data_IF_399212680285
#
_entry.id   IF_399212680285
#
_cell.length_a   1.000
_cell.length_b   1.000
_cell.length_c   1.000
_cell.angle_alpha   90.00
_cell.angle_beta   90.00
_cell.angle_gamma   90.00
#
_symmetry.space_group_name_H-M   'P 1'
#
loop_
_entity.id
_entity.type
_entity.pdbx_description
1 polymer ?
#
# COMPACT_ATOMS: atom_id res chain seq x y z
N UNK A 1 15.58 -2.41 18.56
CA UNK A 1 15.40 -3.97 17.25
C UNK A 1 14.49 -3.53 16.48
N UNK A 2 15.22 -3.34 15.17
CA UNK A 2 14.16 -3.29 14.05
C UNK A 2 14.02 -4.44 13.10
N UNK A 3 12.94 -5.16 13.04
CA UNK A 3 12.24 -6.31 12.93
C UNK A 3 12.18 -5.99 11.50
N UNK A 4 13.23 -6.82 10.30
CA UNK A 4 13.19 -6.64 9.16
C UNK A 4 11.99 -6.80 8.19
N UNK A 5 11.24 -5.58 7.80
CA UNK A 5 10.07 -6.03 6.72
C UNK A 5 10.67 -5.94 6.10
N UNK A 6 10.84 -6.83 5.19
CA UNK A 6 10.73 -6.69 3.18
C UNK A 6 9.57 -6.29 2.81
N UNK A 7 9.80 -6.81 1.46
CA UNK A 7 8.78 -6.75 0.81
C UNK A 7 8.21 -7.77 0.50
N UNK A 8 7.06 -8.42 1.78
CA UNK A 8 6.83 -9.31 1.78
C UNK A 8 5.55 -9.74 1.28
N UNK A 9 4.81 -9.11 0.40
CA UNK A 9 3.31 -9.30 0.09
C UNK A 9 3.62 -9.64 -1.42
N UNK A 10 4.44 -9.44 -2.12
CA UNK A 10 4.50 -10.62 -3.15
C UNK A 10 4.66 -12.13 -3.23
N UNK A 11 5.51 -12.93 -1.92
CA UNK A 11 5.44 -14.21 -1.92
C UNK A 11 4.01 -14.61 -1.45
N UNK A 12 3.01 -13.83 -1.09
CA UNK A 12 2.08 -14.61 0.40
C UNK A 12 1.23 -15.55 -1.21
N UNK A 13 0.51 -14.76 -2.13
CA UNK A 13 -0.27 -15.73 -3.25
C UNK A 13 0.36 -16.18 -4.11
N UNK A 14 0.06 -17.24 -4.43
CA UNK A 14 0.45 -18.16 -5.46
C UNK A 14 0.31 -17.61 -7.06
N UNK A 15 -1.04 -16.94 -6.93
CA UNK A 15 -1.77 -16.45 -8.54
C UNK A 15 -1.12 -15.24 -8.64
N UNK A 16 -0.33 -14.36 -7.19
CA UNK A 16 -0.13 -12.76 -7.45
C UNK A 16 0.55 -12.26 -8.66
N UNK A 17 1.58 -13.53 -8.88
CA UNK A 17 2.32 -13.38 -9.85
C UNK A 17 1.49 -13.16 -11.80
N UNK A 18 0.65 -14.43 -11.59
CA UNK A 18 -0.15 -13.84 -12.54
C UNK A 18 -1.16 -12.92 -12.65
N UNK A 19 -1.96 -12.08 -11.83
CA UNK A 19 -2.56 -11.13 -11.86
C UNK A 19 -1.02 -9.63 -12.13
N UNK A 20 -0.14 -9.81 -11.73
CA UNK A 20 0.96 -8.56 -12.35
C UNK A 20 1.37 -8.80 -13.64
N UNK A 21 1.26 -10.18 -14.49
CA UNK A 21 1.45 -9.97 -15.55
C UNK A 21 0.58 -9.57 -17.05
N UNK A 22 -0.68 -9.15 -16.36
CA UNK A 22 -1.93 -8.58 -17.17
C UNK A 22 -1.47 -7.53 -17.98
N UNK A 23 -0.85 -7.28 -18.05
CA UNK A 23 -0.29 -5.96 -18.53
C UNK A 23 1.43 -5.24 -19.44
N UNK A 24 1.69 -6.13 -20.62
CA UNK A 24 2.08 -6.11 -21.08
C UNK A 24 3.69 -6.75 -21.39
N UNK A 25 4.06 -7.54 -20.60
CA UNK A 25 5.25 -8.36 -20.05
C UNK A 25 5.83 -8.37 -21.26
N UNK A 26 5.59 -8.86 -22.12
CA UNK A 26 6.82 -9.31 -23.34
C UNK A 26 7.72 -8.18 -24.12
N UNK A 27 6.94 -6.87 -23.78
CA UNK A 27 8.18 -5.74 -23.26
C UNK A 27 8.96 -5.44 -22.51
N UNK A 28 8.50 -6.07 -21.35
CA UNK A 28 9.23 -5.55 -19.96
C UNK A 28 10.24 -6.47 -19.70
N UNK A 29 9.44 -7.66 -19.48
CA UNK A 29 10.45 -8.83 -19.14
C UNK A 29 10.90 -9.87 -20.20
N UNK A 30 11.66 -10.52 -19.86
CA UNK A 30 12.55 -11.34 -20.99
C UNK A 30 12.26 -12.82 -20.79
N UNK A 31 11.00 -13.26 -19.71
CA UNK A 31 10.94 -14.29 -19.30
C UNK A 31 10.26 -14.33 -17.73
N UNK A 32 9.49 -15.60 -17.77
CA UNK A 32 8.69 -15.81 -16.53
C UNK A 32 9.38 -16.53 -15.50
N UNK A 33 9.91 -16.30 -14.20
CA UNK A 33 10.62 -16.42 -12.59
C UNK A 33 9.28 -17.67 -12.44
N UNK A 34 10.03 -18.08 -11.74
CA UNK A 34 9.59 -18.98 -10.86
C UNK A 34 9.11 -17.87 -9.14
N UNK A 35 7.86 -18.46 -8.66
CA UNK A 35 7.29 -18.07 -7.54
C UNK A 35 8.76 -17.84 -6.28
N UNK A 36 9.36 -18.73 -6.65
CA UNK A 36 10.48 -18.94 -5.60
C UNK A 36 11.79 -18.61 -6.07
N UNK A 37 11.88 -17.80 -6.94
CA UNK A 37 13.33 -17.32 -7.11
C UNK A 37 12.65 -15.60 -6.90
N UNK A 38 11.87 -15.27 -7.24
CA UNK A 38 11.71 -13.88 -6.66
C UNK A 38 10.93 -13.79 -5.48
N UNK A 39 10.81 -14.49 -5.00
CA UNK A 39 10.74 -14.96 -3.38
C UNK A 39 11.45 -14.46 -2.36
N UNK A 40 13.06 -15.28 -3.24
CA UNK A 40 13.88 -15.31 -2.66
C UNK A 40 14.79 -14.25 -2.92
N UNK A 41 14.14 -13.35 -4.11
CA UNK A 41 14.96 -11.89 -4.55
C UNK A 41 14.41 -10.69 -3.33
N UNK A 42 13.18 -10.78 -3.26
CA UNK A 42 12.41 -9.98 -2.41
C UNK A 42 12.88 -10.09 -0.81
N UNK A 43 13.19 -11.24 -0.76
CA UNK A 43 13.59 -11.63 0.70
C UNK A 43 15.34 -10.71 1.07
N UNK A 44 15.61 -10.68 -0.02
CA UNK A 44 17.00 -10.27 0.20
C UNK A 44 17.25 -8.61 0.09
N UNK A 45 15.91 -8.01 0.11
CA UNK A 45 15.78 -6.53 0.36
C UNK A 45 15.76 -6.08 1.34
N UNK A 46 16.63 -5.17 2.03
CA UNK A 46 16.83 -4.41 3.35
C UNK A 46 15.65 -3.18 3.57
N UNK A 47 15.87 -2.74 4.61
CA UNK A 47 14.78 -1.46 4.81
C UNK A 47 15.45 -0.19 4.05
N UNK A 48 16.49 -0.52 3.67
CA UNK A 48 17.28 0.77 2.64
C UNK A 48 16.10 0.91 1.06
N UNK A 49 16.18 -0.35 0.42
CA UNK A 49 16.49 -1.13 -0.57
C UNK A 49 14.45 -0.82 -0.92
N UNK A 50 13.97 -1.22 0.45
CA UNK A 50 12.79 -1.34 0.21
C UNK A 50 11.88 0.64 -0.21
N UNK A 51 13.13 1.12 1.08
CA UNK A 51 12.74 2.74 0.73
C UNK A 51 13.01 3.49 -1.00
N UNK A 52 13.81 3.03 -1.21
CA UNK A 52 14.56 2.87 -2.87
C UNK A 52 13.13 2.69 -4.10
N UNK A 53 12.27 1.80 -3.54
CA UNK A 53 11.40 0.68 -4.41
C UNK A 53 10.11 1.76 -4.18
N UNK A 54 9.76 2.35 -3.27
CA UNK A 54 8.86 3.28 -2.35
C UNK A 54 8.90 4.57 -3.50
N UNK A 55 10.27 5.30 -3.81
CA UNK A 55 10.60 6.24 -4.24
C UNK A 55 10.11 5.86 -5.42
N UNK A 56 10.83 5.17 -6.29
CA UNK A 56 10.56 4.62 -7.45
C UNK A 56 8.88 4.56 -7.91
N UNK A 57 8.12 3.56 -7.07
CA UNK A 57 6.77 3.38 -6.91
C UNK A 57 6.15 4.94 -6.74
N UNK A 58 6.40 5.86 -6.08
CA UNK A 58 5.16 7.09 -6.34
C UNK A 58 5.92 7.76 -7.54
N UNK A 59 7.23 7.93 -8.04
CA UNK A 59 7.47 8.33 -9.47
C UNK A 59 6.57 8.02 -10.33
N UNK A 60 6.71 6.72 -10.31
CA UNK A 60 6.02 6.08 -11.64
C UNK A 60 4.56 6.20 -11.43
N UNK A 61 4.13 6.42 -10.29
CA UNK A 61 2.53 6.89 -10.03
C UNK A 61 2.59 8.22 -10.43
N UNK A 62 3.21 8.79 -10.11
CA UNK A 62 3.05 10.13 -10.60
C UNK A 62 3.12 10.67 -12.38
N UNK A 63 4.42 9.95 -13.18
CA UNK A 63 4.32 9.71 -14.22
C UNK A 63 3.11 9.07 -14.62
N UNK A 64 2.32 8.48 -14.35
CA UNK A 64 1.38 7.39 -14.70
C UNK A 64 -0.12 8.47 -14.87
N UNK A 65 -0.78 9.54 -13.73
CA UNK A 65 -1.13 10.05 -13.71
C UNK A 65 -1.31 11.15 -14.45
N UNK A 66 0.30 11.99 -15.04
CA UNK A 66 0.31 12.26 -15.75
C UNK A 66 -0.13 12.26 -17.41
N UNK A 67 0.00 10.54 -17.72
CA UNK A 67 -0.90 9.87 -18.93
C UNK A 67 -1.58 9.69 -19.24
N UNK A 68 -2.74 9.79 -18.23
CA UNK A 68 -3.58 8.93 -17.70
C UNK A 68 -4.70 9.55 -16.95
N UNK A 69 -6.13 9.46 -17.30
CA UNK A 69 -6.96 9.89 -16.71
C UNK A 69 -7.19 8.97 -14.73
N UNK A 70 -6.33 8.34 -14.54
CA UNK A 70 -5.77 7.94 -13.16
C UNK A 70 -5.98 8.46 -12.05
N UNK A 71 -6.13 9.88 -11.91
CA UNK A 71 -6.73 10.74 -10.89
C UNK A 71 -7.33 11.73 -11.52
N UNK A 72 -8.77 11.63 -12.40
CA UNK A 72 -9.52 12.71 -12.93
C UNK A 72 -9.93 12.87 -11.37
N UNK A 73 -10.42 14.26 -11.15
CA UNK A 73 -11.17 15.36 -10.63
C UNK A 73 -10.07 15.68 -9.31
N UNK A 74 -9.01 15.17 -8.99
CA UNK A 74 -7.83 15.36 -8.10
C UNK A 74 -7.89 16.49 -7.74
N UNK A 75 -8.35 17.73 -8.49
CA UNK A 75 -7.82 19.06 -8.25
C UNK A 75 -9.38 20.03 -7.60
N UNK A 76 -10.44 19.18 -7.72
CA UNK A 76 -11.48 19.68 -6.82
C UNK A 76 -11.68 19.18 -5.66
N UNK A 77 -11.53 18.06 -5.48
CA UNK A 77 -11.44 16.77 -4.21
C UNK A 77 -10.91 15.86 -4.05
N UNK A 78 -10.33 15.26 -2.96
CA UNK A 78 -9.61 14.16 -2.62
C UNK A 78 -9.72 13.46 -1.34
N UNK A 79 -10.63 12.90 -1.34
CA UNK A 79 -10.19 11.78 0.04
C UNK A 79 -9.67 10.45 0.21
N UNK A 80 -7.97 11.11 1.23
CA UNK A 80 -6.98 10.26 1.65
C UNK A 80 -7.47 9.12 2.66
N UNK A 81 -7.91 7.96 2.64
CA UNK A 81 -8.17 6.74 3.79
C UNK A 81 -6.50 6.28 4.05
N UNK A 82 -6.76 6.01 5.09
CA UNK A 82 -5.84 5.10 5.87
C UNK A 82 -5.83 4.06 6.56
N UNK A 83 -6.05 3.12 6.43
CA UNK A 83 -6.41 1.81 6.79
C UNK A 83 -5.21 0.32 7.15
N UNK A 84 -5.09 -0.13 8.24
CA UNK A 84 -4.44 -1.12 7.85
C UNK A 84 -5.80 -2.47 8.22
N UNK A 85 -4.90 -3.58 7.68
CA UNK A 85 -6.17 -4.68 7.05
C UNK A 85 -4.70 -5.79 7.59
N UNK A 86 -5.08 -7.01 7.72
CA UNK A 86 -4.58 -8.29 7.80
C UNK A 86 -4.77 -8.82 6.66
N UNK A 87 -3.33 -9.52 5.98
CA UNK A 87 -3.61 -10.40 4.72
C UNK A 87 -3.44 -11.80 5.60
N UNK A 88 -4.30 -12.47 5.61
CA UNK A 88 -4.04 -14.09 6.03
C UNK A 88 -3.04 -14.56 5.75
N UNK A 89 -2.62 -15.71 6.14
CA UNK A 89 -1.65 -16.07 5.33
C UNK A 89 -1.73 -17.88 5.78
N UNK A 90 -1.75 -18.77 4.76
CA UNK A 90 -1.42 -20.27 5.25
C UNK A 90 -0.24 -20.86 5.11
N UNK A 91 0.20 -21.68 6.42
CA UNK A 91 1.60 -22.83 5.69
C UNK A 91 1.98 -22.01 6.86
N UNK A 92 3.49 -22.94 7.35
CA UNK A 92 3.96 -21.93 8.85
C UNK A 92 5.10 -21.36 8.26
N UNK A 93 5.90 -21.59 7.50
CA UNK A 93 6.88 -20.60 7.19
C UNK A 93 7.23 -19.57 6.24
N UNK A 94 5.90 -18.96 6.53
CA UNK A 94 5.51 -17.24 5.90
C UNK A 94 6.75 -16.32 6.80
N UNK A 95 7.39 -15.96 6.26
CA UNK A 95 8.00 -15.06 7.15
C UNK A 95 7.58 -13.73 7.68
N UNK A 96 7.31 -13.48 8.57
CA UNK A 96 6.58 -11.99 9.68
C UNK A 96 5.24 -12.36 9.38
N UNK A 97 4.81 -13.20 8.88
CA UNK A 97 3.53 -13.98 9.38
C UNK A 97 3.38 -13.89 11.31
N UNK A 98 2.29 -13.46 11.53
CA UNK A 98 1.57 -13.92 13.32
C UNK A 98 0.44 -13.34 13.67
N UNK A 99 0.21 -14.17 14.72
CA UNK A 99 -1.23 -13.46 15.66
C UNK A 99 -0.88 -12.04 15.60
N UNK A 100 -1.94 -11.05 15.46
CA UNK A 100 -2.32 -10.01 15.70
C UNK A 100 -2.89 -9.84 16.79
N UNK A 101 -3.99 -8.64 16.82
CA UNK A 101 -5.26 -8.36 17.87
C UNK A 101 -6.20 -9.19 17.08
N UNK A 102 -6.37 -9.59 15.85
CA UNK A 102 -7.71 -10.21 15.49
C UNK A 102 -7.93 -11.76 15.63
N UNK A 103 -6.69 -12.22 16.32
CA UNK A 103 -6.17 -13.77 16.62
C UNK A 103 -5.84 -14.53 15.16
N UNK A 104 -5.91 -13.51 14.15
CA UNK A 104 -6.04 -14.19 12.62
C UNK A 104 -4.26 -14.42 12.73
N UNK A 105 -3.88 -15.73 11.88
CA UNK A 105 -2.21 -15.43 11.30
C UNK A 105 -2.35 -14.68 10.58
N UNK A 106 -1.21 -13.67 10.14
CA UNK A 106 -1.62 -12.85 9.22
C UNK A 106 -0.16 -12.03 8.74
N UNK A 107 -0.09 -11.44 7.87
CA UNK A 107 1.02 -9.83 7.73
C UNK A 107 -0.04 -9.22 8.14
N UNK A 108 0.23 -7.98 8.67
CA UNK A 108 -0.17 -6.58 8.64
C UNK A 108 -0.32 -5.68 7.65
N UNK A 109 -0.98 -5.13 6.89
CA UNK A 109 -0.91 -4.21 5.44
C UNK A 109 -1.43 -2.85 6.29
N UNK A 110 -0.85 -1.74 6.18
CA UNK A 110 -0.96 -0.55 6.24
C UNK A 110 -0.92 0.32 4.81
N UNK A 111 -1.98 0.47 3.76
CA UNK A 111 -2.44 1.35 3.19
C UNK A 111 -3.19 2.68 3.23
N UNK A 112 -2.57 3.52 1.93
CA UNK A 112 -2.80 4.52 1.90
C UNK A 112 -3.93 4.89 0.50
N UNK A 113 -5.07 5.32 0.66
CA UNK A 113 -6.02 5.27 -0.41
C UNK A 113 -6.16 6.63 -0.95
N UNK A 114 -6.25 6.98 -2.20
CA UNK A 114 -6.98 8.12 -2.88
C UNK A 114 -8.25 8.23 -3.59
N UNK A 115 -9.20 8.90 -3.36
CA UNK A 115 -10.11 8.30 -3.98
C UNK A 115 -10.68 10.00 -4.65
N UNK A 116 -11.43 10.00 -5.72
CA UNK A 116 -12.27 11.45 -6.16
C UNK A 116 -13.16 11.01 -6.31
N UNK A 117 -14.09 11.98 -6.72
CA UNK A 117 -15.28 11.91 -7.49
C UNK A 117 -15.60 11.17 -8.81
N UNK A 118 -14.01 11.17 -9.40
CA UNK A 118 -14.52 10.62 -10.76
C UNK A 118 -13.59 9.56 -11.09
N UNK A 119 -12.92 9.17 -10.17
CA UNK A 119 -11.92 8.35 -9.97
C UNK A 119 -11.29 7.06 -9.28
N UNK A 120 -11.27 5.71 -9.31
CA UNK A 120 -11.28 4.62 -8.48
C UNK A 120 -10.79 5.12 -7.74
N UNK A 121 -10.77 4.28 -6.51
CA UNK A 121 -9.58 4.02 -5.61
C UNK A 121 -7.84 4.02 -5.54
N UNK A 122 -7.16 4.85 -5.48
CA UNK A 122 -5.88 4.44 -6.19
C UNK A 122 -4.47 4.32 -4.86
N UNK A 123 -4.04 3.32 -4.34
CA UNK A 123 -2.98 3.23 -3.28
C UNK A 123 -1.87 3.93 -3.62
N UNK A 124 -1.86 5.19 -2.99
CA UNK A 124 -0.73 6.04 -3.19
C UNK A 124 0.72 5.84 -2.16
N UNK A 125 0.35 4.91 -1.26
CA UNK A 125 1.49 4.32 -0.24
C UNK A 125 0.98 3.24 0.61
N UNK A 126 1.76 2.95 0.73
CA UNK A 126 1.64 1.37 1.54
C UNK A 126 3.23 0.56 2.13
N UNK A 127 2.78 -0.46 3.24
CA UNK A 127 3.46 -0.43 4.27
C UNK A 127 3.28 -2.02 4.74
N UNK A 128 4.31 -2.87 4.76
CA UNK A 128 3.98 -4.39 4.95
C UNK A 128 4.66 -4.41 6.46
N UNK A 129 3.73 -4.68 7.41
CA UNK A 129 4.16 -5.22 8.85
C UNK A 129 4.30 -6.70 9.00
N UNK A 130 5.16 -6.94 10.29
CA UNK A 130 4.88 -8.34 11.06
C UNK A 130 3.50 -8.41 11.32
N UNK A 131 2.72 -9.60 11.34
CA UNK A 131 1.39 -9.53 11.64
C UNK A 131 0.99 -9.46 13.39
N UNK A 132 1.99 -10.04 14.00
CA UNK A 132 1.86 -9.44 15.69
C UNK A 132 2.12 -8.10 15.78
N UNK A 133 2.19 -7.40 14.81
CA UNK A 133 2.39 -5.85 15.34
C UNK A 133 1.18 -5.06 15.53
N UNK A 134 1.14 -3.68 16.58
CA UNK A 134 -0.14 -3.27 16.95
C UNK A 134 -0.46 -2.29 15.40
N UNK A 135 -1.30 -1.69 15.46
CA UNK A 135 -2.10 -1.09 14.39
C UNK A 135 -1.36 0.61 14.04
N UNK A 136 -0.88 1.54 15.20
CA UNK A 136 -0.29 2.54 15.28
C UNK A 136 1.11 2.25 14.40
N UNK A 137 1.73 1.02 14.67
CA UNK A 137 3.12 1.14 14.08
C UNK A 137 3.78 1.85 12.83
N UNK A 138 4.28 2.65 12.69
CA UNK A 138 4.30 2.98 11.26
C UNK A 138 3.35 3.76 10.64
N UNK A 139 2.08 4.00 11.10
CA UNK A 139 1.37 4.70 10.94
C UNK A 139 1.51 6.12 10.54
N UNK A 140 2.34 6.72 11.86
CA UNK A 140 3.29 8.10 11.53
C UNK A 140 4.07 8.39 10.58
N UNK A 141 4.44 7.48 10.10
CA UNK A 141 5.17 8.00 8.82
C UNK A 141 4.76 7.70 7.58
N UNK A 142 3.40 6.53 7.52
CA UNK A 142 2.26 6.59 6.17
C UNK A 142 1.79 7.46 6.14
N UNK A 143 0.92 8.55 7.22
CA UNK A 143 0.79 9.83 7.19
C UNK A 143 1.20 11.02 6.87
N UNK A 144 2.88 10.99 6.87
CA UNK A 144 3.58 11.83 6.43
C UNK A 144 3.90 11.43 4.96
N UNK A 145 4.22 10.32 4.16
CA UNK A 145 4.61 10.22 2.96
C UNK A 145 3.18 9.90 2.18
N UNK A 146 2.25 9.68 2.57
CA UNK A 146 1.05 9.83 1.68
C UNK A 146 0.72 11.05 1.19
N UNK A 147 0.72 12.18 2.58
CA UNK A 147 -0.05 13.54 1.57
C UNK A 147 0.94 14.19 0.75
N UNK A 148 2.82 13.35 1.07
CA UNK A 148 3.87 13.78 0.07
C UNK A 148 3.61 13.81 -1.15
N UNK A 149 3.16 12.31 -1.66
CA UNK A 149 2.61 11.93 -3.16
C UNK A 149 1.43 12.44 -3.41
N UNK A 150 0.68 12.61 -2.57
CA UNK A 150 -0.85 13.25 -3.16
C UNK A 150 -0.68 14.57 -3.59
N UNK A 151 0.60 15.84 -3.09
CA UNK A 151 0.53 16.88 -2.95
C UNK A 151 1.28 16.44 -4.47
N UNK A 152 2.48 16.03 -5.02
CA UNK A 152 2.71 15.48 -6.58
C UNK A 152 1.49 15.02 -7.58
N UNK A 153 1.06 14.49 -6.91
CA UNK A 153 -0.28 14.14 -8.18
C UNK A 153 -0.98 15.20 -8.29
N UNK A 154 -1.32 16.10 -6.96
CA UNK A 154 -2.26 17.60 -7.26
C UNK A 154 -0.97 18.68 -8.11
N UNK A 155 -1.84 19.01 -9.21
CA UNK A 155 -1.38 19.65 -9.94
C UNK A 155 -0.76 21.24 -9.27
N UNK A 156 -0.12 22.41 -9.40
CA UNK A 156 0.21 23.38 -9.02
C UNK A 156 -1.00 24.25 -8.88
N UNK A 157 -2.18 23.67 -9.16
CA UNK A 157 -3.29 24.86 -9.31
C UNK A 157 -4.70 24.18 -8.24
N UNK A 158 -3.63 23.58 -7.80
CA UNK A 158 -4.82 22.46 -6.57
C UNK A 158 -5.27 23.76 -5.66
N UNK A 159 -6.61 23.67 -5.28
CA UNK A 159 -6.78 24.86 -4.27
C UNK A 159 -7.66 24.09 -3.38
N UNK A 160 -7.45 23.40 -2.59
CA UNK A 160 -7.86 22.58 -1.48
C UNK A 160 -7.04 22.62 -0.37
N UNK A 161 -7.29 23.45 0.76
CA UNK A 161 -6.40 22.68 2.07
C UNK A 161 -7.08 21.72 2.70
N UNK A 162 -6.01 20.74 3.22
CA UNK A 162 -6.48 19.62 3.75
C UNK A 162 -7.69 19.90 4.95
N UNK A 163 -8.75 19.49 4.63
CA UNK A 163 -9.67 19.13 6.03
C UNK A 163 -9.37 17.87 6.70
N UNK A 164 -8.93 17.83 7.80
CA UNK A 164 -8.51 16.86 9.10
C UNK A 164 -9.80 16.75 9.90
N UNK A 165 -11.27 16.15 9.44
CA UNK A 165 -11.81 16.00 10.25
C UNK A 165 -11.54 14.69 11.26
N UNK A 166 -11.56 14.24 12.58
CA UNK A 166 -11.40 13.40 13.32
C UNK A 166 -12.92 12.62 12.77
N UNK A 167 -12.48 11.80 12.38
CA UNK A 167 -14.06 10.56 11.95
C UNK A 167 -14.69 10.40 13.26
N UNK A 168 -15.90 11.36 13.65
CA UNK A 168 -16.54 11.26 14.54
C UNK A 168 -16.94 9.58 15.15
N UNK A 169 -17.41 8.94 16.41
CA UNK A 169 -17.69 8.04 16.53
C UNK A 169 -19.36 7.69 16.33
N UNK A 170 -19.59 6.95 15.73
CA UNK A 170 -21.17 6.51 15.60
C UNK A 170 -21.75 6.52 16.85
N UNK A 171 -22.51 7.64 16.92
CA UNK A 171 -23.74 7.12 17.89
C UNK A 171 -24.77 6.28 17.49
N UNK A 172 -24.51 4.92 17.49
CA UNK A 172 -25.46 4.02 17.12
C UNK A 172 -26.11 4.01 18.50
N UNK A 173 -27.41 4.20 18.38
CA UNK A 173 -28.52 4.22 19.95
C UNK A 173 -28.46 2.66 20.40
N UNK A 174 -27.97 2.44 21.06
CA UNK A 174 -28.65 1.53 22.40
C UNK A 174 -29.59 1.25 21.84
N UNK A 175 -30.71 0.42 21.92
CA UNK A 175 -31.81 -0.33 21.68
C UNK A 175 -32.54 -0.68 23.07
N UNK A 176 -33.15 -0.21 24.01
CA UNK A 176 -33.66 -0.03 25.16
C UNK A 176 -34.51 -1.24 25.47
#
# INVERSE_FOLDING_TARGET
MQTRAGLTSFDTAPDAMGLLRHGGMGRVFNGVYAPSTLGSFLRAFAFGHIRQLDEVASRLLVGLANKTPLMAGIEEYALLDIDDTIIEVHGYAKQGAGFGYSGVRGLNALLATVTTSQAAPVIVAQRLRKGSCGSARGAKRLVADAPATLAQLRGPTARAKPLSEPIRPSTAGRPS
#
